data_IF_994928765284
#
_entry.id   IF_994928765284
#
_cell.length_a   1.000
_cell.length_b   1.000
_cell.length_c   1.000
_cell.angle_alpha   90.00
_cell.angle_beta   90.00
_cell.angle_gamma   90.00
#
_symmetry.space_group_name_H-M   'P 1'
#
loop_
_entity.id
_entity.type
_entity.pdbx_description
1 polymer ?
#
# COMPACT_ATOMS: atom_id res chain seq x y z
N UNK A 1 16.09 0.90 -4.70
CA UNK A 1 15.89 1.32 -2.91
C UNK A 1 14.68 1.71 -3.04
N UNK A 2 14.17 0.81 -1.99
CA UNK A 2 12.37 1.21 -1.87
C UNK A 2 13.26 2.22 0.22
N UNK A 3 12.96 3.68 -0.57
CA UNK A 3 13.38 4.37 0.94
C UNK A 3 12.74 4.27 2.04
N UNK A 4 13.18 3.43 2.79
CA UNK A 4 12.50 2.93 4.05
C UNK A 4 12.06 4.14 5.14
N UNK A 5 12.84 5.36 4.85
CA UNK A 5 12.76 6.59 5.48
C UNK A 5 10.94 7.27 5.10
N UNK A 6 10.42 6.86 4.25
CA UNK A 6 9.38 7.31 3.80
C UNK A 6 8.16 7.14 4.83
N UNK A 7 7.82 5.52 4.87
CA UNK A 7 6.86 4.93 5.71
C UNK A 7 6.86 5.49 6.61
N UNK A 8 8.01 5.69 7.57
CA UNK A 8 8.35 6.50 8.92
C UNK A 8 7.79 7.00 9.51
N UNK A 9 7.56 7.99 8.41
CA UNK A 9 6.77 9.37 8.26
C UNK A 9 5.54 9.60 8.26
N UNK A 10 5.00 8.29 7.76
CA UNK A 10 3.39 8.52 7.17
C UNK A 10 2.34 8.75 8.26
N UNK A 11 1.75 9.56 8.83
CA UNK A 11 0.92 9.54 9.24
C UNK A 11 0.25 8.47 9.85
N UNK A 12 -0.60 7.74 8.98
CA UNK A 12 -1.18 6.00 9.07
C UNK A 12 0.17 4.98 9.75
N UNK A 13 1.29 4.95 9.89
CA UNK A 13 2.06 4.12 10.21
C UNK A 13 2.57 4.50 11.15
N UNK A 14 2.16 6.01 11.91
CA UNK A 14 2.56 6.28 13.60
C UNK A 14 1.98 5.69 14.67
N UNK A 15 2.76 4.84 15.89
CA UNK A 15 3.06 4.20 16.63
C UNK A 15 1.43 3.61 16.74
N UNK A 16 0.33 4.39 17.31
CA UNK A 16 -1.06 4.09 17.75
C UNK A 16 -1.98 4.17 16.58
N UNK A 17 -1.79 4.71 15.52
CA UNK A 17 -2.34 5.15 14.02
C UNK A 17 -2.12 3.53 13.54
N UNK A 18 -0.84 2.70 13.39
CA UNK A 18 -0.51 2.03 13.09
C UNK A 18 -1.01 0.52 13.79
N UNK A 19 -1.42 0.61 14.92
CA UNK A 19 -1.76 -0.18 15.71
C UNK A 19 -3.76 -0.28 15.53
N UNK A 20 -4.49 0.66 15.42
CA UNK A 20 -5.16 0.76 14.88
C UNK A 20 -5.49 0.43 13.35
N UNK A 21 -4.68 0.34 12.49
CA UNK A 21 -4.88 0.42 11.34
C UNK A 21 -4.69 -0.65 10.88
N UNK A 22 -3.55 -1.74 12.12
CA UNK A 22 -3.36 -3.35 11.76
C UNK A 22 -4.84 -4.27 11.98
N UNK A 23 -5.53 -3.93 12.84
CA UNK A 23 -6.87 -4.29 13.30
C UNK A 23 -7.55 -4.39 11.84
N UNK A 24 -7.66 -3.08 10.46
CA UNK A 24 -8.31 -3.31 9.61
C UNK A 24 -7.54 -4.11 8.78
N UNK A 25 -6.29 -4.41 8.60
CA UNK A 25 -5.44 -5.31 7.49
C UNK A 25 -5.51 -6.41 8.26
N UNK A 26 -5.84 -6.73 9.42
CA UNK A 26 -6.12 -8.76 10.20
C UNK A 26 -7.72 -8.68 9.42
N UNK A 27 -8.79 -8.22 9.40
CA UNK A 27 -10.09 -8.52 8.88
C UNK A 27 -9.80 -8.61 6.94
N UNK A 28 -9.07 -7.66 6.20
CA UNK A 28 -8.63 -7.83 4.93
C UNK A 28 -8.09 -8.99 4.88
N UNK A 29 -7.12 -9.63 5.75
CA UNK A 29 -6.19 -10.76 5.62
C UNK A 29 -7.18 -11.61 5.74
N UNK A 30 -8.37 -11.97 6.80
CA UNK A 30 -9.37 -12.99 6.75
C UNK A 30 -9.53 -13.42 5.55
N UNK A 31 -10.30 -12.12 5.10
CA UNK A 31 -11.12 -12.10 3.43
C UNK A 31 -10.28 -12.59 2.67
N UNK A 32 -8.21 -12.70 2.29
CA UNK A 32 -8.46 -12.64 1.30
C UNK A 32 -7.68 -14.39 1.34
N UNK A 33 -7.65 -14.78 2.75
CA UNK A 33 -7.54 -16.26 2.87
C UNK A 33 -9.22 -17.05 3.01
N UNK A 34 -10.25 -16.42 2.77
CA UNK A 34 -11.09 -17.09 2.20
C UNK A 34 -11.25 -17.27 0.52
N UNK A 35 -10.71 -15.79 -0.17
CA UNK A 35 -10.39 -16.12 -1.49
C UNK A 35 -9.28 -16.68 -1.85
N UNK A 36 -8.96 -17.41 -0.98
CA UNK A 36 -7.48 -18.02 -1.57
C UNK A 36 -6.07 -17.13 -2.28
N UNK A 37 -6.45 -16.02 -1.55
CA UNK A 37 -5.39 -15.12 -1.95
C UNK A 37 -4.49 -14.51 -1.21
N UNK A 38 -3.74 -13.31 -1.50
CA UNK A 38 -2.97 -12.69 -0.75
C UNK A 38 -3.75 -11.33 -0.74
N UNK A 39 -3.46 -10.60 0.60
CA UNK A 39 -4.28 -9.49 0.87
C UNK A 39 -3.84 -7.98 -0.27
N UNK A 40 -2.75 -8.40 -1.15
CA UNK A 40 -2.43 -7.31 -2.20
C UNK A 40 -3.17 -7.89 -3.42
N UNK A 41 -3.62 -9.27 -3.42
CA UNK A 41 -4.04 -9.72 -4.71
C UNK A 41 -5.52 -9.30 -4.41
N UNK A 42 -6.23 -9.12 -3.50
CA UNK A 42 -7.52 -9.10 -2.88
C UNK A 42 -7.57 -7.45 -3.24
N UNK A 43 -6.50 -6.57 -2.62
CA UNK A 43 -7.01 -5.05 -2.80
C UNK A 43 -6.66 -4.89 -4.01
N UNK A 44 -5.96 -5.34 -5.12
CA UNK A 44 -5.94 -5.59 -6.53
C UNK A 44 -7.03 -5.96 -7.31
N UNK A 45 -7.50 -6.62 -6.86
CA UNK A 45 -8.89 -7.30 -7.88
C UNK A 45 -10.43 -6.60 -7.01
N UNK A 46 -9.96 -5.80 -6.06
CA UNK A 46 -11.06 -5.09 -5.53
C UNK A 46 -11.00 -3.76 -6.25
N UNK A 47 -10.00 -3.26 -6.56
CA UNK A 47 -10.29 -2.16 -8.00
C UNK A 47 -10.05 -2.28 -9.25
N UNK A 48 -9.82 -3.52 -9.89
CA UNK A 48 -10.43 -4.13 -10.79
C UNK A 48 -11.86 -4.35 -11.16
N UNK A 49 -12.48 -4.16 -10.21
CA UNK A 49 -13.88 -4.72 -9.73
C UNK A 49 -14.66 -3.05 -10.31
N UNK A 50 -13.80 -1.35 -10.09
CA UNK A 50 -14.86 -0.77 -9.58
C UNK A 50 -15.19 0.03 -10.95
N UNK A 51 -14.76 -0.82 -12.34
CA UNK A 51 -15.54 -0.40 -13.19
C UNK A 51 -14.70 -1.34 -14.73
N UNK A 52 -15.45 -1.15 -16.07
CA UNK A 52 -15.29 -2.09 -17.16
C UNK A 52 -13.46 -0.76 -17.52
N UNK A 53 -13.68 0.36 -17.16
CA UNK A 53 -12.73 1.32 -17.56
C UNK A 53 -11.61 1.66 -16.93
N UNK A 54 -11.34 0.80 -15.51
CA UNK A 54 -10.18 0.90 -14.60
C UNK A 54 -9.39 -0.21 -14.91
N UNK A 55 -7.81 0.52 -14.83
CA UNK A 55 -6.74 0.01 -15.42
C UNK A 55 -5.72 -0.16 -14.33
N UNK A 56 -5.58 -0.01 -13.34
CA UNK A 56 -4.45 0.09 -12.42
C UNK A 56 -3.21 -0.84 -12.67
N UNK A 57 -2.50 0.31 -12.52
CA UNK A 57 -1.14 0.20 -12.65
C UNK A 57 0.01 0.17 -11.77
N UNK A 58 0.36 -1.11 -11.11
CA UNK A 58 0.82 -1.37 -9.82
C UNK A 58 2.32 -1.94 -10.14
N UNK A 59 3.21 -0.51 -9.42
CA UNK A 59 4.80 -1.14 -9.52
C UNK A 59 5.08 -2.02 -8.89
N UNK A 60 6.20 -2.27 -9.33
CA UNK A 60 6.98 -3.07 -8.65
C UNK A 60 8.50 -3.43 -8.90
N UNK A 61 9.28 -3.96 -7.96
CA UNK A 61 11.06 -3.95 -8.67
C UNK A 61 11.19 -5.80 -8.49
N UNK A 62 10.04 -6.63 -8.09
CA UNK A 62 10.62 -7.52 -8.16
C UNK A 62 9.64 -8.47 -8.81
N UNK A 63 10.15 -9.92 -9.46
CA UNK A 63 9.15 -10.22 -10.13
C UNK A 63 8.29 -11.08 -9.54
N UNK A 64 8.76 -11.52 -8.41
CA UNK A 64 7.29 -12.73 -7.66
C UNK A 64 6.34 -11.48 -7.36
N UNK A 65 6.24 -10.34 -6.89
CA UNK A 65 5.50 -9.47 -6.72
C UNK A 65 4.81 -8.72 -8.03
N UNK A 66 5.45 -8.90 -9.53
CA UNK A 66 4.37 -9.14 -10.96
C UNK A 66 3.70 -10.13 -11.25
N UNK A 67 4.39 -11.51 -10.43
CA UNK A 67 3.45 -12.78 -10.75
C UNK A 67 2.05 -12.58 -10.12
N UNK A 68 2.86 -11.84 -8.49
CA UNK A 68 1.20 -12.19 -7.51
C UNK A 68 0.16 -10.96 -7.91
N UNK A 69 0.46 -9.62 -8.78
CA UNK A 69 -0.03 -8.66 -8.84
C UNK A 69 -0.42 -9.46 -10.53
N UNK A 70 -0.40 -10.33 -11.50
CA UNK A 70 -1.19 -10.97 -12.80
C UNK A 70 -2.24 -11.62 -12.02
N UNK A 71 -1.97 -12.56 -10.53
CA UNK A 71 -2.84 -13.74 -10.33
C UNK A 71 -3.85 -13.21 -9.15
N UNK A 72 -4.36 -11.44 -9.42
CA UNK A 72 -5.34 -10.62 -9.05
C UNK A 72 -6.30 -10.88 -9.87
N UNK A 73 -6.28 -11.41 -11.44
CA UNK A 73 -6.92 -11.03 -12.33
C UNK A 73 -7.81 -12.35 -12.17
N UNK A 74 -7.13 -13.76 -11.56
CA UNK A 74 -7.91 -14.71 -11.53
C UNK A 74 -8.59 -14.56 -10.34
N UNK A 75 -8.64 -13.65 -9.31
CA UNK A 75 -9.72 -14.08 -7.93
C UNK A 75 -11.41 -13.15 -8.49
N UNK A 76 -11.89 -13.62 -8.27
CA UNK A 76 -13.70 -12.85 -9.04
C UNK A 76 -14.09 -12.86 -8.07
N UNK A 77 -14.92 -11.39 -7.61
CA UNK A 77 -15.52 -10.88 -6.79
C UNK A 77 -17.21 -10.98 -7.22
N UNK A 78 -18.04 -11.21 -6.42
CA UNK A 78 -19.41 -10.98 -6.14
C UNK A 78 -19.45 -9.58 -6.37
N UNK A 79 -20.51 -9.04 -6.50
CA UNK A 79 -21.20 -7.60 -6.25
C UNK A 79 -20.94 -7.65 -4.62
N UNK A 80 -21.68 -8.76 -4.09
CA UNK A 80 -21.80 -8.39 -2.37
C UNK A 80 -20.55 -8.88 -1.96
N UNK A 81 -19.51 -9.76 -2.17
CA UNK A 81 -18.45 -9.38 -1.80
C UNK A 81 -17.72 -8.25 -2.09
N UNK A 82 -18.02 -7.72 -2.76
CA UNK A 82 -17.30 -6.10 -3.62
C UNK A 82 -18.24 -5.44 -2.12
N UNK A 83 -19.12 -5.47 -1.97
CA UNK A 83 -19.88 -4.72 -1.05
C UNK A 83 -18.88 -5.09 0.31
N UNK A 84 -18.77 -6.16 0.88
CA UNK A 84 -18.29 -6.60 2.15
C UNK A 84 -17.03 -6.13 2.28
N UNK A 85 -15.90 -6.17 1.34
CA UNK A 85 -15.05 -5.67 1.04
C UNK A 85 -14.70 -4.52 1.58
N UNK A 86 -15.75 -3.71 0.74
CA UNK A 86 -15.58 -2.13 0.99
C UNK A 86 -16.13 -1.93 2.34
N UNK A 87 -16.81 -2.52 3.30
CA UNK A 87 -17.31 -2.26 4.22
C UNK A 87 -16.44 -2.69 5.55
N UNK A 88 -15.80 -3.37 5.49
CA UNK A 88 -14.29 -3.91 6.17
C UNK A 88 -13.25 -2.77 6.52
N UNK A 89 -13.08 -1.95 6.02
CA UNK A 89 -12.46 -1.02 5.50
C UNK A 89 -13.54 0.82 5.88
N UNK A 90 -14.31 1.56 6.99
CA UNK A 90 -14.75 2.61 7.08
C UNK A 90 -13.64 3.51 6.53
N UNK A 91 -13.90 4.87 5.71
CA UNK A 91 -12.95 5.48 5.65
C UNK A 91 -12.86 6.06 7.49
N UNK A 92 -13.85 6.60 7.72
CA UNK A 92 -13.84 6.87 9.03
C UNK A 92 -12.56 5.73 9.90
N UNK A 93 -12.98 4.85 10.00
CA UNK A 93 -11.82 4.22 10.37
C UNK A 93 -10.38 3.89 10.59
N UNK A 94 -9.62 4.73 9.72
CA UNK A 94 -8.51 4.58 9.30
C UNK A 94 -8.19 5.69 10.04
N UNK A 95 -7.19 5.46 10.49
CA UNK A 95 -6.42 6.81 11.67
C UNK A 95 -5.38 7.07 11.11
N UNK A 96 -5.25 8.39 11.07
CA UNK A 96 -3.95 9.17 10.61
C UNK A 96 -4.38 9.50 9.26
N UNK A 97 -3.66 11.52 8.86
CA UNK A 97 -3.96 11.48 7.72
C UNK A 97 -3.74 11.20 6.19
N UNK A 98 -4.31 11.32 5.51
CA UNK A 98 -3.93 10.24 3.63
C UNK A 98 -2.84 10.91 2.90
N UNK A 99 -2.37 12.07 3.79
CA UNK A 99 -1.66 12.96 3.28
C UNK A 99 -0.32 13.00 4.52
N UNK A 100 0.28 13.54 4.26
CA UNK A 100 1.73 13.76 5.27
C UNK A 100 1.52 15.28 5.89
N UNK A 101 1.07 15.48 6.50
CA UNK A 101 1.03 16.85 7.26
C UNK A 101 1.78 18.05 6.92
N UNK A 102 1.81 18.66 6.54
CA UNK A 102 2.89 20.47 6.33
C UNK A 102 4.44 19.54 6.08
N UNK A 103 5.10 20.09 5.47
CA UNK A 103 6.42 20.53 5.19
C UNK A 103 7.77 20.02 6.17
N UNK A 104 7.79 18.97 5.98
CA UNK A 104 9.38 18.52 6.45
C UNK A 104 10.06 17.88 5.58
N UNK A 105 9.90 17.90 4.27
CA UNK A 105 10.90 17.74 3.32
C UNK A 105 11.80 18.32 2.78
N UNK A 106 12.03 19.64 4.10
CA UNK A 106 13.20 20.88 4.04
C UNK A 106 14.82 20.07 4.60
N UNK A 107 14.40 18.89 5.30
CA UNK A 107 15.78 18.40 5.97
C UNK A 107 16.11 17.39 5.29
N UNK A 108 15.79 17.01 4.01
CA UNK A 108 16.53 15.68 3.21
C UNK A 108 17.42 15.99 2.75
N UNK A 109 17.45 17.61 2.10
CA UNK A 109 18.50 17.40 0.56
C UNK A 109 19.44 17.91 0.68
N UNK A 110 20.04 18.41 2.05
CA UNK A 110 21.46 18.76 2.29
C UNK A 110 22.56 17.68 3.03
N UNK A 111 21.57 16.96 4.00
CA UNK A 111 22.97 15.79 4.31
C UNK A 111 23.13 14.82 3.54
N UNK A 112 22.83 14.80 2.21
CA UNK A 112 23.22 13.63 0.82
C UNK A 112 23.95 14.64 0.11
N UNK A 113 24.65 15.86 0.05
CA UNK A 113 25.10 16.71 -1.06
C UNK A 113 26.33 16.37 -1.39
N UNK A 114 26.93 15.08 -0.63
CA UNK A 114 28.21 15.07 -0.63
C UNK A 114 28.93 14.67 -1.96
N UNK A 115 30.19 15.76 -2.11
CA UNK A 115 31.07 15.41 -3.41
C UNK A 115 32.00 14.20 -3.41
N UNK A 116 32.01 13.46 -4.61
CA UNK A 116 33.17 12.40 -4.08
C UNK A 116 34.80 12.78 -4.08
N UNK A 117 35.66 12.28 -3.22
CA UNK A 117 36.69 13.06 -2.91
C UNK A 117 37.75 12.75 -3.99
N UNK A 118 38.60 13.89 -4.51
CA UNK A 118 39.12 13.55 -5.80
C UNK A 118 40.20 12.32 -5.12
N UNK A 119 40.53 11.37 -6.62
CA UNK A 119 41.23 10.09 -6.10
C UNK A 119 42.95 11.08 -6.89
N UNK A 120 43.79 10.48 -5.54
CA UNK A 120 45.30 10.95 -6.43
C UNK A 120 45.61 9.87 -6.76
N UNK A 121 45.95 10.24 -8.11
CA UNK A 121 46.94 9.22 -9.04
C UNK A 121 48.14 9.47 -8.67
#
# INVERSE_FOLDING_TARGET
>A
MVNLAYQAFHPRFQAENLDKNKKLFERIESLAKKHECTPAQLALAWVLQQGQDVVPIPGTTKIKNLDQNIGALSVKLSEEEVKEISAVVPIDDVAGGRHFNGLDQSSWIWKFANTPPKVST
#
